data_IF_350638208758
#
_entry.id   IF_350638208758
#
_cell.length_a   1.000
_cell.length_b   1.000
_cell.length_c   1.000
_cell.angle_alpha   90.00
_cell.angle_beta   90.00
_cell.angle_gamma   90.00
#
_symmetry.space_group_name_H-M   'P 1'
#
loop_
_entity.id
_entity.type
_entity.pdbx_description
1 polymer ?
#
# COMPACT_ATOMS: atom_id res chain seq x y z
N UNK A 1 5.47 24.48 8.44
CA UNK A 1 3.58 24.48 8.35
C UNK A 1 3.48 22.89 9.06
N UNK A 2 3.59 22.34 9.72
CA UNK A 2 3.33 20.96 10.20
C UNK A 2 1.83 20.10 9.48
N UNK A 3 1.43 19.36 8.94
CA UNK A 3 0.44 18.77 8.58
C UNK A 3 -0.11 18.22 9.37
N UNK A 4 -1.38 17.63 9.53
CA UNK A 4 -2.10 17.14 10.97
C UNK A 4 -1.90 15.55 10.28
N UNK A 5 -1.76 14.48 11.23
CA UNK A 5 -1.67 12.87 10.80
C UNK A 5 -2.93 12.55 11.47
N UNK A 6 -3.66 11.95 10.11
CA UNK A 6 -5.07 12.03 9.77
C UNK A 6 -4.55 10.42 10.46
N UNK A 7 -4.24 9.51 11.52
CA UNK A 7 -4.47 7.90 11.83
C UNK A 7 -6.01 7.84 12.11
N UNK A 8 -6.86 7.35 11.12
CA UNK A 8 -7.78 7.02 10.96
C UNK A 8 -7.92 5.93 10.73
N UNK A 9 -7.82 5.09 11.88
CA UNK A 9 -8.01 3.50 11.88
C UNK A 9 -9.64 3.31 11.40
N UNK A 10 -9.72 2.54 10.41
CA UNK A 10 -11.07 2.11 10.17
C UNK A 10 -11.75 0.96 10.82
N UNK A 11 -12.40 1.29 11.77
CA UNK A 11 -12.31 0.20 12.44
C UNK A 11 -14.38 -0.22 11.75
N UNK A 12 -14.17 -0.96 11.11
CA UNK A 12 -15.16 -1.97 10.51
C UNK A 12 -15.97 -2.72 11.68
N UNK A 13 -17.58 -2.19 11.50
CA UNK A 13 -18.06 -2.96 12.86
C UNK A 13 -18.34 -4.68 12.34
N UNK A 14 -17.84 -5.34 13.11
CA UNK A 14 -18.05 -6.93 12.70
C UNK A 14 -19.60 -7.13 13.77
N UNK A 15 -20.09 -6.35 14.16
CA UNK A 15 -21.55 -6.49 14.60
C UNK A 15 -23.01 -6.76 13.54
N UNK A 16 -22.39 -6.68 12.15
CA UNK A 16 -23.29 -7.17 10.95
C UNK A 16 -23.81 -7.99 10.84
N UNK A 17 -22.64 -8.86 11.00
CA UNK A 17 -22.86 -10.71 10.35
C UNK A 17 -23.73 -11.20 11.59
N UNK A 18 -23.67 -11.46 12.82
CA UNK A 18 -24.73 -11.59 13.91
C UNK A 18 -25.99 -11.62 13.66
N UNK A 19 -26.75 -10.02 13.31
CA UNK A 19 -27.85 -9.85 13.01
C UNK A 19 -28.41 -10.92 12.12
N UNK A 20 -27.96 -11.06 10.81
CA UNK A 20 -28.62 -11.60 9.66
C UNK A 20 -28.93 -13.30 9.65
N UNK A 21 -28.11 -13.90 10.76
CA UNK A 21 -27.77 -15.10 11.18
C UNK A 21 -29.39 -15.34 11.99
N UNK A 22 -29.68 -14.50 12.66
CA UNK A 22 -31.08 -14.41 14.06
C UNK A 22 -32.20 -14.26 12.70
N UNK A 23 -32.18 -12.96 11.62
CA UNK A 23 -33.61 -13.51 10.66
C UNK A 23 -33.36 -14.43 9.79
N UNK A 24 -32.55 -15.22 9.42
CA UNK A 24 -32.70 -16.49 8.83
C UNK A 24 -32.75 -18.03 9.50
N UNK A 25 -34.00 -17.46 10.22
CA UNK A 25 -34.22 -19.14 11.07
C UNK A 25 -35.94 -19.17 10.66
N UNK A 26 -36.48 -18.55 9.86
CA UNK A 26 -37.60 -19.08 9.26
C UNK A 26 -37.66 -19.82 7.70
N UNK A 27 -37.82 -21.34 8.23
CA UNK A 27 -37.40 -21.84 6.90
C UNK A 27 -38.66 -21.58 6.38
N UNK A 28 -39.71 -21.56 6.38
CA UNK A 28 -40.56 -21.14 5.13
C UNK A 28 -40.39 -20.44 4.26
N UNK A 29 -39.96 -18.90 4.88
CA UNK A 29 -39.71 -17.77 3.21
C UNK A 29 -38.24 -17.65 2.81
N UNK A 30 -37.25 -18.85 3.14
CA UNK A 30 -36.26 -18.84 2.64
C UNK A 30 -36.21 -19.37 1.12
N UNK A 31 -37.14 -20.40 1.10
CA UNK A 31 -36.99 -21.07 -0.49
C UNK A 31 -37.60 -20.39 -1.26
N UNK A 32 -38.23 -19.12 -1.14
CA UNK A 32 -38.67 -18.43 -2.30
C UNK A 32 -37.72 -17.41 -2.56
N UNK A 33 -37.32 -16.69 -1.03
CA UNK A 33 -37.01 -15.26 -0.74
C UNK A 33 -35.60 -15.44 -1.60
N UNK A 34 -34.62 -16.46 -1.32
CA UNK A 34 -33.06 -16.77 -1.58
C UNK A 34 -32.66 -16.55 -2.99
N UNK A 35 -33.48 -16.45 -4.25
CA UNK A 35 -32.69 -16.01 -5.24
C UNK A 35 -32.84 -14.32 -5.49
N UNK A 36 -34.32 -14.15 -5.15
CA UNK A 36 -34.03 -12.95 -4.92
C UNK A 36 -33.27 -12.15 -4.34
N UNK A 37 -32.73 -12.39 -3.00
CA UNK A 37 -31.50 -11.83 -2.07
C UNK A 37 -30.67 -12.10 -2.57
N UNK A 38 -30.22 -12.67 -3.55
CA UNK A 38 -28.82 -12.78 -3.80
C UNK A 38 -29.02 -11.99 -5.25
N UNK A 39 -29.88 -12.00 -5.87
CA UNK A 39 -29.97 -11.02 -7.17
C UNK A 39 -30.28 -9.61 -6.47
N UNK A 40 -30.39 -9.34 -5.30
CA UNK A 40 -30.67 -7.72 -5.30
C UNK A 40 -29.59 -7.84 -4.33
N UNK A 41 -28.30 -8.49 -4.08
CA UNK A 41 -26.84 -8.24 -3.40
C UNK A 41 -25.99 -8.09 -4.90
N UNK A 42 -25.95 -8.89 -6.04
CA UNK A 42 -25.16 -9.04 -7.23
C UNK A 42 -25.89 -7.29 -7.94
N UNK A 43 -27.12 -7.19 -7.54
CA UNK A 43 -27.95 -5.76 -8.73
C UNK A 43 -26.84 -4.49 -7.66
N UNK A 44 -26.82 -4.61 -5.86
CA UNK A 44 -26.07 -3.91 -5.05
C UNK A 44 -24.70 -3.65 -5.81
N UNK A 45 -23.97 -4.61 -5.82
CA UNK A 45 -22.88 -4.69 -5.81
C UNK A 45 -22.45 -4.14 -7.42
N UNK A 46 -22.94 -4.80 -8.27
CA UNK A 46 -22.69 -4.15 -9.50
C UNK A 46 -23.03 -2.51 -9.66
N UNK A 47 -24.06 -2.35 -8.99
CA UNK A 47 -24.37 -0.60 -8.46
C UNK A 47 -23.54 0.27 -8.25
N UNK A 48 -22.85 -0.52 -6.83
CA UNK A 48 -21.45 -0.17 -6.23
C UNK A 48 -20.47 -0.06 -6.92
N UNK A 49 -19.95 -0.85 -7.67
CA UNK A 49 -18.79 -1.02 -8.67
C UNK A 49 -18.65 0.17 -9.72
N UNK A 50 -20.11 -0.06 -10.42
CA UNK A 50 -20.21 0.82 -11.75
C UNK A 50 -19.96 2.30 -11.37
N UNK A 51 -20.71 2.76 -9.89
CA UNK A 51 -20.64 3.96 -9.41
C UNK A 51 -19.22 4.60 -9.07
N UNK A 52 -18.54 3.34 -8.25
CA UNK A 52 -17.23 3.95 -7.70
C UNK A 52 -16.42 3.86 -9.00
N UNK A 53 -16.51 3.30 -10.09
CA UNK A 53 -15.63 2.92 -11.18
C UNK A 53 -16.12 4.54 -11.91
N UNK A 54 -17.45 5.14 -12.18
CA UNK A 54 -17.62 6.26 -13.26
C UNK A 54 -17.04 7.73 -12.22
N UNK A 55 -17.38 7.57 -10.51
CA UNK A 55 -16.93 8.57 -9.71
C UNK A 55 -15.14 8.66 -9.62
N UNK A 56 -14.27 7.16 -9.56
CA UNK A 56 -13.22 7.23 -9.77
C UNK A 56 -12.10 7.87 -11.50
N UNK A 57 -13.18 7.67 -12.56
CA UNK A 57 -12.99 8.19 -13.53
C UNK A 57 -12.65 9.30 -13.93
N UNK A 58 -13.76 9.79 -13.52
CA UNK A 58 -14.28 11.73 -13.20
C UNK A 58 -12.74 12.34 -12.40
N UNK A 59 -12.53 11.51 -11.10
CA UNK A 59 -11.58 12.27 -10.29
C UNK A 59 -10.56 12.04 -10.95
N UNK A 60 -9.92 11.03 -11.10
CA UNK A 60 -8.86 10.63 -12.09
C UNK A 60 -8.32 11.54 -13.14
N UNK A 61 -9.28 11.56 -14.14
CA UNK A 61 -8.96 12.66 -15.18
C UNK A 61 -8.90 14.55 -14.76
N UNK A 62 -9.36 14.97 -14.11
CA UNK A 62 -9.22 16.27 -12.79
C UNK A 62 -7.38 15.63 -12.26
N UNK A 63 -7.51 15.06 -11.52
CA UNK A 63 -6.26 14.99 -10.79
C UNK A 63 -5.02 14.43 -11.23
N UNK A 64 -5.12 13.23 -12.61
CA UNK A 64 -3.72 13.31 -13.57
C UNK A 64 -3.60 14.74 -14.53
N UNK A 65 -4.73 15.16 -14.75
CA UNK A 65 -4.41 16.45 -15.53
C UNK A 65 -3.75 17.72 -15.13
N UNK A 66 -4.05 18.06 -13.57
CA UNK A 66 -3.20 18.38 -12.75
C UNK A 66 -2.18 18.22 -12.55
N UNK A 67 -1.91 17.06 -12.24
CA UNK A 67 -0.63 16.62 -11.79
C UNK A 67 0.60 16.69 -13.02
N UNK A 68 0.44 16.46 -13.83
CA UNK A 68 0.47 16.35 -15.37
C UNK A 68 1.02 17.34 -16.09
N UNK A 69 0.35 18.70 -16.08
CA UNK A 69 0.16 19.51 -15.71
C UNK A 69 1.49 20.25 -15.41
N UNK A 70 1.30 20.22 -14.00
CA UNK A 70 2.25 20.90 -12.94
C UNK A 70 3.56 20.44 -12.79
N UNK A 71 3.75 18.95 -13.21
CA UNK A 71 5.10 18.47 -13.66
C UNK A 71 5.32 19.17 -15.24
N UNK A 72 5.24 18.92 -16.17
CA UNK A 72 5.35 19.37 -17.55
C UNK A 72 5.83 20.96 -17.47
N UNK A 73 4.96 21.68 -16.53
CA UNK A 73 5.17 23.64 -16.39
C UNK A 73 6.61 23.30 -15.66
N UNK A 74 6.70 22.58 -14.51
CA UNK A 74 8.30 22.84 -13.92
C UNK A 74 9.60 21.85 -15.14
N UNK A 75 9.04 21.30 -15.47
CA UNK A 75 10.30 20.72 -16.71
C UNK A 75 10.14 21.69 -17.49
N UNK A 76 9.04 22.48 -17.91
CA UNK A 76 9.62 23.32 -19.03
C UNK A 76 9.95 24.50 -18.79
N UNK A 77 10.02 24.87 -17.56
CA UNK A 77 10.13 26.22 -16.40
C UNK A 77 12.08 25.69 -16.54
N UNK A 78 12.52 24.51 -16.06
CA UNK A 78 13.76 24.02 -15.93
C UNK A 78 14.43 24.28 -17.87
N UNK A 79 13.74 23.67 -18.71
CA UNK A 79 14.43 23.79 -20.07
C UNK A 79 14.55 25.52 -20.45
N UNK A 80 13.75 26.42 -19.99
CA UNK A 80 13.67 27.86 -20.01
C UNK A 80 14.91 28.17 -19.68
N UNK A 81 15.34 27.81 -18.21
CA UNK A 81 16.43 28.28 -17.92
C UNK A 81 17.32 27.56 -17.82
N UNK A 82 17.57 26.60 -18.66
CA UNK A 82 19.18 26.35 -18.88
C UNK A 82 19.33 26.50 -20.34
N UNK A 83 18.07 26.60 -21.09
CA UNK A 83 18.05 27.09 -22.58
C UNK A 83 18.89 28.80 -22.33
N UNK A 84 17.96 29.75 -21.27
CA UNK A 84 18.90 30.99 -21.49
C UNK A 84 20.06 30.87 -21.19
N UNK A 85 20.96 29.87 -19.65
CA UNK A 85 22.06 29.61 -19.84
C UNK A 85 23.01 29.02 -21.05
N UNK A 86 22.71 28.47 -21.20
CA UNK A 86 23.08 27.77 -23.24
C UNK A 86 23.74 29.56 -24.06
N UNK A 87 22.39 30.37 -23.74
CA UNK A 87 22.54 31.38 -24.81
C UNK A 87 23.38 32.28 -24.00
N UNK A 88 23.86 32.61 -23.06
CA UNK A 88 24.87 33.35 -22.55
C UNK A 88 26.65 32.42 -23.17
N UNK A 89 26.62 31.16 -22.91
CA UNK A 89 27.39 30.43 -23.23
C UNK A 89 27.13 30.33 -24.96
N UNK A 90 26.63 30.80 -25.65
CA UNK A 90 26.68 31.37 -27.23
C UNK A 90 26.65 30.03 -28.09
N UNK A 91 25.81 28.84 -27.46
CA UNK A 91 25.37 28.17 -27.88
C UNK A 91 24.33 28.13 -29.45
N UNK A 92 24.57 27.91 -30.17
CA UNK A 92 23.45 28.06 -31.42
C UNK A 92 22.60 27.68 -31.47
N UNK A 93 22.19 26.80 -30.67
CA UNK A 93 20.97 25.80 -30.18
C UNK A 93 20.34 25.67 -28.88
N UNK A 94 20.47 27.17 -28.42
CA UNK A 94 19.73 26.91 -26.48
C UNK A 94 19.05 26.11 -26.11
N UNK A 95 17.80 25.76 -27.04
CA UNK A 95 16.74 25.11 -26.84
C UNK A 95 16.99 23.37 -26.78
N UNK A 96 17.56 23.00 -28.10
CA UNK A 96 17.79 21.90 -28.89
C UNK A 96 18.78 21.18 -27.50
N UNK A 97 20.00 21.76 -27.05
CA UNK A 97 20.49 21.81 -25.56
C UNK A 97 19.78 21.35 -24.61
N UNK A 98 18.79 22.63 -24.28
CA UNK A 98 18.54 22.07 -23.04
C UNK A 98 17.44 20.88 -23.44
N UNK A 99 16.94 20.64 -23.85
CA UNK A 99 15.93 19.15 -24.42
C UNK A 99 17.00 18.32 -23.98
N UNK A 100 17.56 18.54 -25.00
CA UNK A 100 18.79 16.89 -25.26
C UNK A 100 19.34 17.01 -23.70
N UNK A 101 19.57 18.03 -23.03
CA UNK A 101 20.42 17.92 -21.60
C UNK A 101 19.39 17.07 -20.39
N UNK A 102 18.01 17.49 -20.82
CA UNK A 102 17.07 16.87 -19.87
C UNK A 102 16.67 15.19 -20.45
N UNK A 103 16.60 15.20 -21.43
CA UNK A 103 16.38 14.06 -22.18
C UNK A 103 17.15 12.95 -21.84
N UNK A 104 18.35 13.32 -21.61
CA UNK A 104 20.03 12.41 -21.10
C UNK A 104 19.53 11.93 -19.89
N UNK A 105 18.35 12.36 -19.25
CA UNK A 105 18.21 11.62 -17.47
C UNK A 105 17.66 10.34 -17.55
N UNK A 106 18.40 9.04 -16.60
CA UNK A 106 18.05 7.55 -16.39
C UNK A 106 16.11 7.44 -16.13
N UNK A 107 15.45 8.70 -16.31
CA UNK A 107 13.94 8.49 -15.96
C UNK A 107 13.51 7.29 -16.88
N UNK A 108 13.01 5.99 -16.20
CA UNK A 108 12.64 5.12 -17.38
C UNK A 108 11.33 5.07 -18.06
N UNK A 109 11.17 5.77 -19.72
CA UNK A 109 10.54 5.79 -20.35
C UNK A 109 8.64 6.36 -20.30
N UNK A 110 8.80 7.14 -19.54
CA UNK A 110 7.70 7.82 -19.11
C UNK A 110 7.29 8.80 -19.37
N UNK A 111 8.42 9.78 -19.67
CA UNK A 111 8.32 11.15 -20.50
C UNK A 111 9.51 11.42 -21.78
N UNK A 112 8.77 11.57 -22.95
CA UNK A 112 9.49 12.44 -24.13
C UNK A 112 9.18 13.87 -23.98
N UNK A 113 10.62 14.58 -24.56
CA UNK A 113 10.67 15.84 -24.26
C UNK A 113 11.30 16.13 -25.73
N UNK A 114 10.66 17.16 -26.48
CA UNK A 114 10.90 17.08 -27.98
C UNK A 114 10.92 18.97 -27.99
N UNK A 115 11.93 19.34 -29.16
CA UNK A 115 11.90 20.56 -29.17
C UNK A 115 10.77 21.24 -30.37
N UNK A 116 9.99 21.94 -30.63
CA UNK A 116 9.10 22.04 -31.43
C UNK A 116 9.30 23.76 -32.11
N UNK A 117 9.25 23.62 -33.42
CA UNK A 117 8.73 24.93 -34.24
C UNK A 117 7.87 25.60 -34.40
N UNK A 118 7.17 26.31 -33.86
CA UNK A 118 5.95 27.11 -33.81
C UNK A 118 5.23 27.78 -34.93
N UNK A 119 4.34 27.24 -35.18
CA UNK A 119 2.97 28.02 -36.56
C UNK A 119 1.90 28.37 -34.97
N UNK A 120 1.71 27.89 -33.81
CA UNK A 120 0.86 28.07 -33.27
C UNK A 120 0.41 29.03 -32.84
N UNK A 121 -0.73 29.83 -32.36
CA UNK A 121 -1.08 31.17 -31.90
C UNK A 121 -0.94 31.01 -30.46
N UNK A 122 -0.84 30.20 -30.02
CA UNK A 122 -1.53 30.03 -28.24
C UNK A 122 -0.43 29.60 -27.63
N UNK A 123 0.35 30.59 -26.31
CA UNK A 123 1.87 30.12 -25.70
C UNK A 123 1.47 29.07 -25.22
N UNK A 124 0.37 28.07 -24.49
CA UNK A 124 0.57 26.90 -23.99
C UNK A 124 -0.45 26.21 -24.46
N UNK A 125 -0.52 24.78 -24.92
CA UNK A 125 -1.47 24.38 -25.11
C UNK A 125 -1.28 22.52 -24.19
N UNK A 126 -2.70 21.95 -23.97
CA UNK A 126 -2.11 20.36 -23.67
C UNK A 126 -3.30 20.06 -23.81
N UNK A 127 -3.28 18.57 -24.23
CA UNK A 127 -3.69 17.56 -24.53
C UNK A 127 -3.83 16.47 -24.24
N UNK A 128 -4.93 15.62 -23.15
CA UNK A 128 -4.99 14.60 -22.77
C UNK A 128 -5.46 13.61 -23.96
N UNK A 129 -4.89 12.36 -24.49
CA UNK A 129 -5.04 11.49 -25.56
C UNK A 129 -5.60 10.26 -24.40
N UNK A 130 -6.88 10.19 -24.18
CA UNK A 130 -7.56 9.32 -23.15
C UNK A 130 -7.53 7.86 -23.97
N UNK A 131 -7.03 7.55 -24.94
CA UNK A 131 -6.79 6.41 -25.71
C UNK A 131 -5.72 5.29 -25.28
N UNK A 132 -4.83 6.82 -25.67
CA UNK A 132 -3.48 6.29 -25.78
C UNK A 132 -2.79 6.75 -24.33
N UNK A 133 -3.78 7.09 -23.11
CA UNK A 133 -3.34 7.75 -22.00
C UNK A 133 -1.58 8.33 -22.02
N UNK A 134 -1.83 9.32 -22.98
CA UNK A 134 -0.41 10.24 -22.99
C UNK A 134 -0.83 11.73 -23.12
N UNK A 135 -0.51 12.51 -22.21
CA UNK A 135 -0.72 13.59 -21.75
C UNK A 135 0.58 14.29 -22.63
N UNK A 136 0.18 15.26 -23.53
CA UNK A 136 0.72 16.32 -24.37
C UNK A 136 0.81 17.77 -23.93
N UNK A 137 2.15 18.09 -23.58
CA UNK A 137 2.04 19.45 -23.22
C UNK A 137 3.13 20.56 -24.31
N UNK A 138 3.03 21.29 -25.01
CA UNK A 138 3.41 22.40 -25.16
C UNK A 138 3.70 23.76 -25.31
N UNK A 139 4.74 24.09 -24.78
CA UNK A 139 4.90 25.76 -24.65
C UNK A 139 5.92 26.24 -25.61
N UNK A 140 5.36 27.03 -25.73
CA UNK A 140 6.34 28.24 -26.64
C UNK A 140 6.84 29.93 -25.76
N UNK A 141 8.04 29.17 -25.82
CA UNK A 141 9.01 29.72 -24.59
C UNK A 141 9.05 31.28 -24.92
N UNK A 142 9.18 31.66 -26.48
CA UNK A 142 10.01 32.71 -26.92
C UNK A 142 9.02 33.05 -28.39
N UNK A 143 7.98 33.46 -28.58
CA UNK A 143 7.47 34.36 -29.95
C UNK A 143 7.96 34.82 -30.72
N UNK A 144 9.55 35.07 -30.68
CA UNK A 144 10.51 36.00 -31.38
C UNK A 144 11.01 35.06 -32.56
N UNK A 145 11.38 33.75 -32.05
CA UNK A 145 12.47 32.09 -32.93
C UNK A 145 11.43 31.30 -33.12
N UNK A 146 10.18 31.62 -32.48
CA UNK A 146 8.98 30.03 -32.98
C UNK A 146 9.69 29.13 -32.42
N UNK A 147 10.48 29.25 -31.08
CA UNK A 147 11.11 27.69 -30.80
C UNK A 147 10.42 27.40 -29.31
N UNK A 148 9.58 26.12 -29.04
CA UNK A 148 9.17 25.70 -28.11
C UNK A 148 9.65 24.38 -27.66
N UNK A 149 9.02 23.98 -26.44
CA UNK A 149 9.16 22.68 -26.21
C UNK A 149 7.70 22.36 -25.41
N UNK A 150 7.80 20.62 -26.23
CA UNK A 150 7.02 19.93 -26.36
C UNK A 150 6.83 18.42 -25.27
N UNK A 151 6.65 18.30 -24.14
CA UNK A 151 6.40 17.16 -22.96
C UNK A 151 5.42 16.22 -23.07
N UNK A 152 5.91 14.86 -23.97
CA UNK A 152 5.30 14.09 -23.78
C UNK A 152 5.01 13.29 -22.41
N UNK A 153 4.07 12.96 -21.50
CA UNK A 153 3.83 12.23 -20.47
C UNK A 153 3.35 11.07 -21.08
N UNK A 154 3.76 9.72 -20.64
CA UNK A 154 3.11 8.65 -20.75
C UNK A 154 2.83 8.34 -19.49
N UNK A 155 1.25 8.63 -19.10
CA UNK A 155 1.23 8.05 -17.84
C UNK A 155 0.31 6.74 -17.48
N UNK A 156 1.01 5.73 -17.45
CA UNK A 156 0.50 3.97 -17.38
C UNK A 156 0.56 3.67 -16.03
N UNK A 157 -1.27 4.14 -15.77
CA UNK A 157 -1.47 3.29 -14.48
C UNK A 157 -2.59 2.51 -14.93
N UNK A 158 -2.63 1.11 -15.01
CA UNK A 158 -3.34 0.74 -15.22
C UNK A 158 -3.28 -0.87 -13.55
N UNK A 159 -4.52 -0.22 -12.91
CA UNK A 159 -4.24 -0.95 -12.00
C UNK A 159 -5.35 -2.14 -11.99
N UNK A 160 -5.95 -3.02 -11.09
CA UNK A 160 -6.77 -4.35 -11.31
C UNK A 160 -8.28 -3.41 -11.97
N UNK A 161 -8.43 -4.79 -12.97
CA UNK A 161 -9.40 -4.53 -14.14
C UNK A 161 -9.47 -2.67 -14.98
N UNK A 162 -8.53 -2.31 -15.15
CA UNK A 162 -7.95 -1.00 -15.44
C UNK A 162 -8.53 -0.15 -14.88
N UNK A 163 -8.44 -0.43 -13.30
CA UNK A 163 -8.25 1.01 -11.87
C UNK A 163 -7.51 1.86 -12.62
N UNK A 164 -7.61 3.38 -12.05
CA UNK A 164 -6.91 3.74 -12.85
C UNK A 164 -6.45 5.20 -11.68
N UNK A 165 -6.74 4.89 -10.50
CA UNK A 165 -6.68 4.86 -9.35
C UNK A 165 -6.24 3.96 -8.54
N UNK A 166 -5.44 4.14 -7.11
CA UNK A 166 -5.12 3.73 -6.49
C UNK A 166 -6.10 3.07 -5.33
N UNK A 167 -7.33 4.03 -4.83
CA UNK A 167 -8.43 3.88 -4.20
C UNK A 167 -9.34 2.70 -5.43
N UNK A 168 -9.85 3.30 -7.00
CA UNK A 168 -10.26 2.56 -7.06
C UNK A 168 -9.71 0.80 -7.44
N UNK A 169 -8.58 0.99 -7.33
CA UNK A 169 -7.42 -0.61 -7.33
C UNK A 169 -8.05 -1.17 -6.07
N UNK A 170 -8.22 -0.24 -4.82
CA UNK A 170 -8.99 -0.87 -3.73
C UNK A 170 -10.15 -1.42 -3.40
N UNK A 171 -10.61 -0.48 -4.06
CA UNK A 171 -12.20 -0.59 -4.19
C UNK A 171 -12.65 -1.87 -5.00
N UNK A 172 -12.28 -1.53 -6.39
CA UNK A 172 -12.76 -3.35 -7.26
C UNK A 172 -11.96 -4.38 -6.97
N UNK A 173 -10.79 -4.46 -6.30
CA UNK A 173 -10.53 -5.54 -5.39
C UNK A 173 -10.80 -6.30 -4.35
N UNK A 174 -11.46 -5.20 -3.62
CA UNK A 174 -12.27 -5.26 -2.16
C UNK A 174 -13.58 -5.83 -2.82
N UNK A 175 -14.42 -5.28 -3.77
CA UNK A 175 -15.44 -5.62 -4.41
C UNK A 175 -15.28 -7.02 -5.19
N UNK A 176 -14.63 -6.93 -5.65
CA UNK A 176 -14.87 -8.38 -6.50
C UNK A 176 -14.03 -9.61 -5.29
N UNK A 177 -13.18 -9.38 -3.94
CA UNK A 177 -13.11 -9.78 -3.15
C UNK A 177 -14.50 -10.92 -2.26
N UNK A 178 -15.22 -9.42 -2.13
CA UNK A 178 -16.42 -9.72 -1.39
C UNK A 178 -17.05 -10.46 -2.50
N UNK A 179 -17.63 -10.14 -3.24
CA UNK A 179 -18.14 -11.02 -4.44
C UNK A 179 -17.61 -12.65 -4.51
N UNK A 180 -16.65 -12.70 -4.60
CA UNK A 180 -16.06 -14.12 -4.45
C UNK A 180 -16.01 -15.09 -3.71
N UNK A 181 -16.25 -14.05 -2.33
CA UNK A 181 -16.72 -14.87 -0.91
C UNK A 181 -17.70 -14.83 -0.58
N UNK A 182 -19.15 -13.73 -1.29
CA UNK A 182 -20.33 -14.61 -1.36
C UNK A 182 -20.68 -15.67 -2.77
N UNK A 183 -19.75 -15.56 -4.01
CA UNK A 183 -20.17 -16.96 -4.37
C UNK A 183 -19.88 -18.06 -4.06
N UNK A 184 -18.58 -18.30 -3.23
CA UNK A 184 -17.82 -19.43 -2.60
C UNK A 184 -18.56 -19.77 -1.74
N UNK A 185 -19.43 -19.26 -0.49
CA UNK A 185 -20.45 -19.20 0.29
C UNK A 185 -21.77 -19.52 -0.01
N UNK A 186 -21.92 -19.15 -0.83
CA UNK A 186 -23.33 -19.64 -2.24
C UNK A 186 -23.05 -20.71 -3.05
N UNK A 187 -21.93 -20.80 -3.65
CA UNK A 187 -22.01 -22.45 -4.08
C UNK A 187 -21.32 -23.55 -3.40
N UNK A 188 -20.63 -23.43 -2.77
CA UNK A 188 -20.22 -24.92 -1.50
C UNK A 188 -21.04 -24.64 -0.18
N UNK A 189 -21.44 -23.66 0.47
CA UNK A 189 -21.84 -23.59 1.76
C UNK A 189 -23.44 -24.22 1.50
N UNK A 190 -24.38 -24.26 0.28
CA UNK A 190 -25.43 -24.68 -0.22
C UNK A 190 -25.64 -25.90 -0.06
N UNK A 191 -24.82 -26.78 -1.13
CA UNK A 191 -24.90 -28.12 -1.36
C UNK A 191 -24.70 -28.91 -0.20
N UNK A 192 -23.33 -28.50 0.73
CA UNK A 192 -22.81 -28.88 1.84
C UNK A 192 -24.04 -28.86 3.12
N UNK A 193 -24.53 -27.55 3.20
CA UNK A 193 -25.28 -27.48 4.09
C UNK A 193 -26.70 -28.51 3.67
N UNK A 194 -27.41 -27.90 2.43
CA UNK A 194 -28.35 -29.34 2.02
C UNK A 194 -28.39 -30.52 2.38
N UNK A 195 -27.39 -30.96 1.80
CA UNK A 195 -26.66 -32.40 2.64
C UNK A 195 -26.64 -32.88 3.65
N UNK A 196 -26.35 -31.89 4.40
CA UNK A 196 -26.16 -32.62 6.36
C UNK A 196 -27.66 -32.34 6.61
N UNK A 197 -28.86 -31.49 6.22
CA UNK A 197 -29.62 -31.74 6.35
C UNK A 197 -31.00 -32.80 5.66
N UNK A 198 -30.44 -33.00 4.49
CA UNK A 198 -30.97 -33.92 4.18
C UNK A 198 -30.66 -35.40 4.63
N UNK A 199 -29.70 -35.50 5.58
CA UNK A 199 -29.01 -36.35 6.15
C UNK A 199 -29.59 -36.77 7.66
N UNK A 200 -29.92 -35.22 8.16
CA UNK A 200 -30.47 -35.31 9.18
C UNK A 200 -31.72 -35.80 9.29
N UNK A 201 -32.27 -35.17 7.98
CA UNK A 201 -33.91 -35.92 7.57
C UNK A 201 -33.87 -37.42 7.62
N UNK A 202 -33.04 -37.73 6.62
CA UNK A 202 -33.39 -39.15 6.68
C UNK A 202 -32.67 -39.90 7.97
N UNK A 203 -32.06 -39.29 8.86
CA UNK A 203 -32.14 -40.29 10.09
C UNK A 203 -32.77 -39.93 11.08
N UNK A 204 -33.37 -38.70 11.02
CA UNK A 204 -35.34 -38.35 12.14
C UNK A 204 -36.39 -38.96 11.27
N UNK A 205 -36.33 -39.29 9.75
CA UNK A 205 -37.68 -40.18 9.50
C UNK A 205 -37.10 -41.70 9.30
N UNK A 206 -36.06 -42.25 9.47
CA UNK A 206 -35.57 -43.53 9.70
C UNK A 206 -35.71 -43.62 11.21
N UNK A 207 -35.40 -43.06 12.44
CA UNK A 207 -35.83 -43.41 13.25
C UNK A 207 -37.67 -43.12 13.88
N UNK A 208 -37.54 -42.35 13.30
CA UNK A 208 -39.78 -42.42 13.29
C UNK A 208 -40.00 -43.53 12.61
N UNK A 209 -39.82 -44.17 11.53
CA UNK A 209 -40.30 -45.45 10.81
C UNK A 209 -39.92 -46.62 11.52
N UNK A 210 -38.91 -46.48 12.42
CA UNK A 210 -38.79 -47.67 13.22
C UNK A 210 -39.70 -47.50 14.47
N UNK A 211 -40.50 -46.55 14.93
CA UNK A 211 -41.59 -46.26 16.12
C UNK A 211 -42.76 -46.86 15.39
N UNK A 212 -42.87 -46.57 14.30
CA UNK A 212 -44.75 -46.98 13.50
C UNK A 212 -45.10 -48.13 13.52
N UNK A 213 -43.43 -49.13 13.27
CA UNK A 213 -44.33 -50.57 13.68
C UNK A 213 -44.69 -51.12 14.20
N UNK A 214 -44.82 -50.57 15.70
CA UNK A 214 -45.63 -50.72 16.50
C UNK A 214 -46.93 -50.63 17.29
N UNK A 215 -48.18 -51.15 16.32
CA UNK A 215 -49.31 -50.72 17.38
C UNK A 215 -50.30 -49.99 16.62
N UNK A 216 -51.63 -50.21 15.81
CA UNK A 216 -52.07 -49.71 15.39
C UNK A 216 -53.52 -49.36 16.94
N UNK A 217 -53.50 -48.42 17.20
CA UNK A 217 -55.27 -47.91 17.55
C UNK A 217 -55.08 -46.63 18.01
N UNK A 218 -56.03 -45.87 17.64
CA UNK A 218 -56.65 -44.85 17.69
C UNK A 218 -55.47 -43.13 17.72
N UNK A 219 -56.74 -41.89 17.10
CA UNK A 219 -55.94 -41.16 16.57
C UNK A 219 -56.21 -39.63 17.50
N UNK A 220 -55.48 -39.92 18.71
CA UNK A 220 -55.40 -38.23 19.16
C UNK A 220 -54.52 -37.58 18.69
N UNK A 221 -54.25 -36.18 19.03
CA UNK A 221 -54.00 -35.19 18.11
C UNK A 221 -52.70 -35.10 18.56
N UNK A 222 -51.68 -34.54 17.05
CA UNK A 222 -50.45 -34.59 17.06
C UNK A 222 -49.66 -33.79 18.20
N UNK A 223 -50.10 -33.72 19.30
CA UNK A 223 -48.62 -33.37 20.29
C UNK A 223 -47.54 -33.14 19.88
N UNK A 224 -46.96 -31.78 19.50
CA UNK A 224 -45.26 -31.49 18.50
C UNK A 224 -44.80 -31.95 19.65
N UNK A 225 -43.65 -32.88 19.78
CA UNK A 225 -43.11 -33.13 20.88
C UNK A 225 -41.79 -32.14 20.76
N UNK A 226 -42.63 -31.63 21.77
CA UNK A 226 -41.41 -30.21 22.02
C UNK A 226 -39.94 -30.72 23.18
N UNK A 227 -39.44 -32.40 23.16
CA UNK A 227 -38.76 -32.66 23.51
C UNK A 227 -37.33 -33.35 22.39
N UNK A 228 -37.15 -32.37 22.32
CA UNK A 228 -35.96 -32.08 22.05
C UNK A 228 -34.97 -31.95 23.38
N UNK A 229 -34.67 -32.67 23.86
CA UNK A 229 -33.71 -33.59 24.91
C UNK A 229 -32.55 -32.94 24.17
N UNK A 230 -31.82 -31.91 24.08
CA UNK A 230 -30.59 -31.82 23.78
C UNK A 230 -29.66 -32.74 24.28
N UNK A 231 -29.65 -33.76 23.88
CA UNK A 231 -28.27 -34.47 24.10
C UNK A 231 -27.32 -34.01 24.67
N UNK A 232 -26.67 -33.77 26.23
CA UNK A 232 -26.09 -32.92 27.01
C UNK A 232 -24.57 -33.08 26.42
N UNK A 233 -24.39 -34.45 26.44
CA UNK A 233 -23.60 -35.51 26.10
C UNK A 233 -22.72 -35.07 24.62
N UNK A 234 -23.92 -35.04 23.45
CA UNK A 234 -23.15 -35.11 22.28
C UNK A 234 -23.20 -33.60 21.98
N UNK A 235 -24.11 -32.59 22.72
CA UNK A 235 -23.07 -31.25 22.58
C UNK A 235 -21.89 -30.89 23.32
N UNK A 236 -21.73 -31.09 24.09
CA UNK A 236 -20.50 -31.56 24.97
C UNK A 236 -19.44 -31.56 24.55
N UNK A 237 -19.49 -32.97 23.65
CA UNK A 237 -18.78 -33.65 23.05
C UNK A 237 -17.97 -32.67 21.74
N UNK A 238 -19.25 -32.33 20.80
CA UNK A 238 -18.95 -31.05 19.72
C UNK A 238 -18.29 -30.44 20.05
N UNK A 239 -18.27 -29.46 21.14
CA UNK A 239 -17.96 -28.48 21.72
C UNK A 239 -16.44 -28.88 22.27
N UNK A 240 -16.06 -29.67 23.20
CA UNK A 240 -14.85 -30.54 23.24
C UNK A 240 -14.42 -30.57 21.91
N UNK A 241 -14.61 -31.08 20.61
CA UNK A 241 -13.77 -31.04 19.58
C UNK A 241 -13.74 -29.96 18.43
N UNK A 242 -14.54 -28.52 19.06
CA UNK A 242 -14.08 -27.45 18.51
C UNK A 242 -13.46 -26.41 19.60
N UNK A 243 -13.19 -26.94 20.89
CA UNK A 243 -11.99 -26.21 21.66
C UNK A 243 -10.93 -26.49 21.13
N UNK A 244 -11.08 -27.77 21.48
CA UNK A 244 -9.16 -28.66 20.94
C UNK A 244 -8.82 -28.50 19.57
N UNK A 245 -9.88 -28.04 18.46
CA UNK A 245 -9.40 -27.62 17.27
C UNK A 245 -9.15 -25.99 17.50
N UNK A 246 -9.67 -25.10 18.06
CA UNK A 246 -9.29 -24.21 17.92
C UNK A 246 -7.91 -23.89 18.80
N UNK A 247 -7.83 -24.83 19.56
CA UNK A 247 -6.76 -24.55 20.73
C UNK A 247 -4.91 -25.04 19.73
N UNK A 248 -5.56 -25.95 18.62
CA UNK A 248 -4.54 -26.23 17.57
C UNK A 248 -4.10 -25.18 16.88
N UNK A 249 -5.53 -24.38 16.63
CA UNK A 249 -4.86 -23.14 15.00
C UNK A 249 -4.12 -22.38 15.87
N UNK A 250 -4.71 -22.15 17.16
CA UNK A 250 -3.94 -20.73 18.29
C UNK A 250 -2.31 -21.51 18.65
N UNK A 251 -2.06 -22.04 18.40
CA UNK A 251 -0.42 -22.74 18.75
C UNK A 251 -0.04 -22.72 17.65
N UNK A 252 -0.52 -22.85 16.25
CA UNK A 252 0.18 -23.00 15.50
C UNK A 252 0.44 -21.09 14.71
N UNK A 253 -0.63 -20.33 14.90
CA UNK A 253 -0.53 -18.66 14.64
C UNK A 253 0.58 -18.66 15.79
N UNK A 254 0.60 -18.62 17.04
CA UNK A 254 1.90 -18.52 17.96
C UNK A 254 3.46 -19.39 16.90
N UNK A 255 3.49 -20.44 16.70
CA UNK A 255 4.46 -20.90 16.69
C UNK A 255 5.26 -20.05 15.20
N UNK A 256 3.62 -19.96 14.17
CA UNK A 256 4.19 -18.74 13.05
C UNK A 256 4.41 -17.40 13.33
N UNK A 257 4.01 -16.61 14.20
CA UNK A 257 4.44 -15.62 14.79
C UNK A 257 5.85 -15.95 15.22
N UNK A 258 6.48 -16.69 16.17
CA UNK A 258 7.40 -16.71 16.84
C UNK A 258 8.77 -17.20 15.71
N UNK A 259 8.45 -17.82 14.43
CA UNK A 259 9.54 -18.10 13.44
C UNK A 259 9.43 -16.66 12.86
N UNK A 260 8.41 -15.79 12.52
CA UNK A 260 8.42 -14.45 12.09
C UNK A 260 8.98 -13.75 12.88
N UNK A 261 9.26 -13.41 14.12
CA UNK A 261 10.20 -12.78 14.93
C UNK A 261 11.25 -13.35 14.68
N UNK A 262 11.64 -14.35 14.75
CA UNK A 262 13.05 -15.04 15.04
C UNK A 262 13.52 -14.86 13.53
N UNK A 263 13.22 -14.77 12.29
CA UNK A 263 13.70 -14.03 10.63
C UNK A 263 13.44 -13.27 11.09
N UNK A 264 12.95 -11.96 11.52
CA UNK A 264 12.49 -11.29 11.48
C UNK A 264 13.91 -10.18 12.43
N UNK A 265 14.96 -10.93 13.22
CA UNK A 265 15.41 -10.76 14.00
C UNK A 265 16.74 -11.21 13.16
N UNK A 266 17.19 -11.85 12.68
CA UNK A 266 18.70 -12.59 11.81
C UNK A 266 18.42 -11.60 10.68
N UNK A 267 17.37 -10.89 10.13
CA UNK A 267 16.66 -10.19 8.67
C UNK A 267 17.71 -8.61 10.07
N UNK A 268 17.47 -7.91 11.04
CA UNK A 268 17.81 -6.76 11.68
C UNK A 268 19.25 -7.25 11.34
N UNK A 269 19.95 -8.47 12.25
CA UNK A 269 21.42 -8.33 12.59
C UNK A 269 21.92 -8.74 11.07
N UNK A 270 21.52 -8.98 9.82
CA UNK A 270 22.11 -8.83 8.92
C UNK A 270 21.97 -7.54 8.30
N UNK A 271 21.03 -6.65 8.04
CA UNK A 271 20.25 -4.78 7.65
C UNK A 271 21.76 -4.07 8.42
N UNK A 272 21.92 -4.13 10.04
CA UNK A 272 22.51 -3.47 10.87
C UNK A 272 23.79 -3.27 10.53
N UNK A 273 24.82 -3.99 9.98
CA UNK A 273 26.15 -3.66 9.30
C UNK A 273 25.98 -3.07 7.89
N UNK A 274 25.19 -3.32 7.49
CA UNK A 274 24.82 -2.82 6.16
C UNK A 274 24.38 -1.29 6.04
N UNK A 275 23.35 -1.14 6.91
CA UNK A 275 23.13 0.63 7.20
C UNK A 275 24.08 1.10 7.95
N UNK A 276 24.85 0.90 9.11
CA UNK A 276 25.93 1.25 9.27
C UNK A 276 27.00 1.88 8.78
N UNK A 277 27.54 0.95 7.61
CA UNK A 277 28.21 1.24 6.53
C UNK A 277 28.00 2.01 5.14
N UNK A 278 26.62 2.30 4.98
CA UNK A 278 25.63 3.32 3.84
C UNK A 278 26.06 4.50 4.80
N UNK A 279 25.75 4.40 6.18
CA UNK A 279 25.54 5.53 6.64
C UNK A 279 27.22 6.42 7.03
N UNK A 280 28.35 5.58 7.20
CA UNK A 280 29.18 5.87 7.22
C UNK A 280 29.78 6.24 5.94
N UNK A 281 29.54 6.03 5.31
CA UNK A 281 30.11 6.24 3.60
C UNK A 281 29.16 7.57 3.26
N UNK A 282 27.64 7.70 3.43
CA UNK A 282 27.51 9.28 3.51
C UNK A 282 27.93 10.11 4.10
N UNK A 283 28.36 9.73 5.19
CA UNK A 283 29.13 11.09 6.56
C UNK A 283 30.58 11.59 5.20
N UNK A 284 31.03 10.40 4.95
CA UNK A 284 32.44 10.48 4.57
C UNK A 284 32.41 11.31 2.97
N UNK A 285 31.54 11.28 2.17
CA UNK A 285 30.80 11.95 1.29
C UNK A 285 30.40 13.66 1.31
N UNK A 286 29.74 13.18 2.39
CA UNK A 286 29.44 15.14 3.03
C UNK A 286 30.86 15.42 3.72
N UNK A 287 31.65 15.21 4.02
CA UNK A 287 32.87 15.53 4.51
C UNK A 287 33.62 16.19 3.11
N UNK A 288 33.76 15.00 2.13
CA UNK A 288 34.32 15.83 0.89
C UNK A 288 33.54 16.64 0.13
N UNK A 289 32.26 16.60 0.59
CA UNK A 289 31.58 17.99 -0.29
C UNK A 289 32.10 19.57 0.45
N UNK A 290 32.27 19.54 1.77
CA UNK A 290 32.66 20.54 2.53
C UNK A 290 33.82 21.17 2.51
N UNK A 291 35.19 20.02 1.89
CA UNK A 291 36.27 20.43 1.69
C UNK A 291 35.94 20.88 0.16
N UNK A 292 35.29 20.22 -0.64
CA UNK A 292 35.29 20.66 -1.88
C UNK A 292 34.77 22.37 -2.04
N UNK A 293 33.58 22.45 -1.02
CA UNK A 293 33.25 23.44 -0.92
C UNK A 293 33.74 25.37 -0.54
N UNK A 294 35.12 24.52 0.76
CA UNK A 294 36.05 25.35 0.74
C UNK A 294 37.21 25.64 -0.17
N UNK A 295 37.21 24.31 -0.68
CA UNK A 295 38.08 24.87 -2.31
C UNK A 295 37.63 25.73 -3.21
N UNK A 296 36.42 25.71 -3.40
CA UNK A 296 35.51 26.31 -4.58
C UNK A 296 35.47 27.81 -4.24
N UNK A 297 35.64 28.60 -2.64
CA UNK A 297 35.87 29.73 -2.25
C UNK A 297 37.49 29.92 -2.35
N UNK A 298 38.53 29.55 -2.15
CA UNK A 298 39.65 29.51 -2.51
C UNK A 298 40.11 29.77 -4.04
N UNK A 299 39.45 28.90 -4.49
CA UNK A 299 39.72 29.18 -6.15
C UNK A 299 38.66 30.37 -6.45
N UNK A 300 37.84 31.07 -5.89
CA UNK A 300 37.00 32.59 -5.98
C UNK A 300 38.15 33.52 -5.66
N UNK A 301 38.74 33.19 -4.56
CA UNK A 301 39.15 34.10 -3.76
C UNK A 301 40.97 34.52 -4.63
N UNK A 302 41.44 33.37 -4.86
CA UNK A 302 42.95 33.57 -6.02
C UNK A 302 42.47 33.86 -7.45
N UNK A 303 41.39 33.98 -7.83
CA UNK A 303 40.63 34.31 -9.30
C UNK A 303 40.79 35.53 -9.07
N UNK A 304 39.98 36.30 -7.95
CA UNK A 304 39.95 38.02 -7.50
C UNK A 304 41.43 38.61 -7.38
N UNK A 305 42.11 37.61 -6.79
CA UNK A 305 43.83 38.44 -6.38
C UNK A 305 43.98 38.46 -8.16
N UNK A 306 43.76 37.20 -8.48
CA UNK A 306 44.68 36.96 -10.05
C UNK A 306 44.14 37.99 -11.20
N UNK A 307 42.98 38.46 -11.07
CA UNK A 307 41.89 39.77 -11.89
C UNK A 307 42.72 41.01 -11.52
N UNK A 308 43.06 41.39 -9.92
CA UNK A 308 43.09 42.51 -9.36
C UNK A 308 45.12 42.54 -9.67
N UNK A 309 45.68 41.55 -9.74
CA UNK A 309 47.07 41.40 -10.22
C UNK A 309 46.99 41.63 -11.37
N UNK A 310 46.30 41.22 -12.71
CA UNK A 310 46.47 41.93 -14.19
C UNK A 310 45.74 43.23 -14.30
N UNK A 311 44.92 43.80 -13.61
CA UNK A 311 44.62 45.52 -13.52
C UNK A 311 45.68 46.27 -13.37
N UNK A 312 45.95 45.96 -12.53
CA UNK A 312 47.68 47.10 -11.55
C UNK A 312 48.63 46.55 -12.35
N UNK A 313 48.78 45.51 -13.21
CA UNK A 313 50.29 45.17 -14.28
C UNK A 313 49.61 46.25 -15.31
N UNK A 314 48.22 46.39 -15.75
CA UNK A 314 47.88 46.83 -17.29
C UNK A 314 48.17 48.23 -16.93
N UNK A 315 47.93 48.60 -15.61
CA UNK A 315 48.06 50.32 -14.95
C UNK A 315 49.43 50.73 -15.43
N UNK A 316 50.34 50.01 -14.72
CA UNK A 316 51.27 49.97 -15.10
C UNK A 316 52.05 50.07 -16.74
N UNK A 317 51.54 49.25 -17.09
CA UNK A 317 51.80 48.96 -18.63
C UNK A 317 51.71 50.39 -19.66
N UNK A 318 50.47 50.97 -19.36
CA UNK A 318 50.13 52.05 -19.48
C UNK A 318 50.75 53.63 -19.51
N UNK A 319 51.53 53.09 -18.11
CA UNK A 319 52.65 54.44 -17.51
C UNK A 319 53.97 53.71 -17.73
N UNK A 320 54.79 53.16 -18.35
CA UNK A 320 55.87 52.62 -18.75
C UNK A 320 56.14 52.14 -20.17
N UNK A 321 56.89 53.34 -20.82
CA UNK A 321 57.25 52.81 -22.44
C UNK A 321 57.96 51.35 -22.43
N UNK A 322 57.50 50.35 -22.76
CA UNK A 322 58.20 49.74 -23.61
C UNK A 322 59.97 49.23 -23.18
N UNK A 323 60.13 48.24 -22.24
CA UNK A 323 61.26 47.17 -22.59
C UNK A 323 60.90 45.85 -21.30
N UNK A 324 60.00 45.07 -21.84
CA UNK A 324 60.58 43.88 -21.13
C UNK A 324 59.34 43.05 -20.55
N UNK A 325 58.17 43.29 -21.28
CA UNK A 325 56.64 42.59 -21.46
C UNK A 325 56.54 40.96 -21.57
N UNK A 326 57.40 40.28 -22.09
CA UNK A 326 56.72 38.85 -22.53
C UNK A 326 57.09 37.90 -21.55
N UNK A 327 57.53 38.03 -20.77
CA UNK A 327 57.89 37.28 -19.65
C UNK A 327 56.59 36.87 -18.55
N UNK A 328 56.32 38.24 -18.31
CA UNK A 328 54.79 38.09 -17.50
C UNK A 328 53.53 37.98 -18.13
N UNK A 329 53.47 38.47 -19.26
CA UNK A 329 52.02 38.15 -20.15
C UNK A 329 51.98 36.95 -20.30
N UNK A 330 53.01 35.76 -20.25
CA UNK A 330 53.30 34.37 -20.33
C UNK A 330 52.52 33.48 -19.01
N UNK A 331 53.44 34.66 -18.17
CA UNK A 331 52.81 33.56 -17.03
C UNK A 331 51.66 34.29 -16.43
N UNK A 332 51.27 34.97 -16.57
CA UNK A 332 49.78 35.65 -15.95
C UNK A 332 48.64 34.42 -17.11
N UNK A 333 48.89 34.61 -18.55
CA UNK A 333 48.26 33.51 -18.98
C UNK A 333 48.24 32.16 -18.82
N UNK A 334 49.30 31.47 -18.23
CA UNK A 334 49.68 30.05 -17.58
C UNK A 334 48.52 29.88 -16.18
N UNK A 335 48.96 31.28 -15.32
CA UNK A 335 47.69 31.31 -14.27
C UNK A 335 46.40 31.27 -14.22
N UNK A 336 45.75 31.78 -15.62
CA UNK A 336 44.49 31.70 -15.76
C UNK A 336 44.19 30.21 -16.50
N UNK A 337 44.92 29.73 -16.98
CA UNK A 337 44.79 27.96 -17.56
C UNK A 337 44.32 27.41 -16.53
N UNK A 338 45.61 27.42 -15.67
CA UNK A 338 45.82 26.62 -14.24
C UNK A 338 44.34 26.62 -13.43
N UNK A 339 43.51 28.43 -13.24
CA UNK A 339 42.61 28.34 -12.53
C UNK A 339 41.70 27.77 -13.55
N UNK A 340 41.35 28.08 -14.31
CA UNK A 340 40.03 27.56 -15.77
C UNK A 340 40.36 26.08 -15.45
N UNK A 341 41.36 25.52 -15.44
CA UNK A 341 41.50 24.22 -15.12
C UNK A 341 41.19 23.79 -13.99
N UNK A 342 41.16 23.64 -12.87
CA UNK A 342 41.13 23.87 -11.29
C UNK A 342 39.57 24.19 -11.23
N UNK A 343 38.97 25.08 -11.51
CA UNK A 343 37.69 25.04 -11.71
C UNK A 343 36.92 24.00 -12.66
N UNK A 344 36.99 23.46 -13.36
CA UNK A 344 36.73 22.67 -14.57
C UNK A 344 36.77 20.94 -13.16
N UNK A 345 38.11 21.09 -13.05
CA UNK A 345 37.94 19.77 -12.11
C UNK A 345 37.11 20.02 -10.91
N UNK A 346 36.98 20.70 -10.31
CA UNK A 346 36.06 21.18 -9.08
C UNK A 346 34.36 20.71 -9.58
N UNK A 347 34.43 21.61 -10.75
CA UNK A 347 32.75 20.86 -10.63
C UNK A 347 32.55 19.53 -11.11
N UNK A 348 33.65 19.13 -11.78
CA UNK A 348 33.22 17.41 -12.13
C UNK A 348 33.37 17.18 -10.97
N UNK A 349 34.23 17.11 -10.01
CA UNK A 349 34.58 16.61 -8.45
C UNK A 349 33.04 16.59 -7.80
N UNK A 350 32.58 18.05 -7.50
CA UNK A 350 31.26 17.99 -7.29
C UNK A 350 30.28 17.45 -7.69
N UNK A 351 30.32 17.26 -8.96
CA UNK A 351 29.08 16.40 -10.08
C UNK A 351 28.90 14.99 -9.42
N UNK A 352 30.35 14.88 -9.20
CA UNK A 352 30.67 13.00 -9.02
C UNK A 352 30.03 13.00 -7.65
N UNK A 353 30.47 13.92 -6.56
CA UNK A 353 29.83 13.26 -5.28
C UNK A 353 28.49 13.48 -4.84
N UNK A 354 27.54 14.22 -6.06
CA UNK A 354 26.03 14.83 -5.97
C UNK A 354 26.03 13.44 -6.99
N UNK A 355 26.28 12.45 -7.50
CA UNK A 355 25.91 11.39 -8.12
C UNK A 355 25.76 10.16 -7.28
N UNK A 356 26.55 10.16 -6.34
CA UNK A 356 27.15 9.37 -5.00
C UNK A 356 26.19 9.70 -4.28
N UNK A 357 25.88 10.82 -3.80
CA UNK A 357 24.64 10.71 -2.65
C UNK A 357 23.38 10.57 -3.11
N UNK A 358 23.34 11.04 -4.44
CA UNK A 358 21.99 10.61 -5.21
C UNK A 358 21.58 9.20 -4.99
N UNK A 359 22.73 8.48 -5.26
CA UNK A 359 22.46 6.81 -5.02
C UNK A 359 22.96 6.42 -3.53
N UNK A 360 23.35 7.11 -2.67
CA UNK A 360 23.33 6.35 -1.61
C UNK A 360 22.11 7.13 -0.29
N UNK A 361 22.00 7.71 -0.78
CA UNK A 361 20.46 8.60 -0.02
C UNK A 361 19.70 7.90 0.13
N UNK A 362 18.56 6.88 -1.32
CA UNK A 362 17.76 6.38 -0.74
C UNK A 362 18.16 4.80 -0.27
N UNK A 363 19.35 4.35 -0.39
CA UNK A 363 19.74 3.12 -0.26
C UNK A 363 20.21 3.01 1.77
N UNK A 364 20.41 4.20 2.21
CA UNK A 364 20.40 4.90 3.22
C UNK A 364 18.78 4.97 4.21
N UNK A 365 18.22 5.64 3.29
CA UNK A 365 16.77 5.33 3.88
C UNK A 365 16.39 4.10 3.73
N UNK A 366 16.36 3.48 2.65
CA UNK A 366 15.46 1.82 2.69
C UNK A 366 16.35 0.77 3.79
N UNK A 367 17.39 0.73 4.06
CA UNK A 367 17.88 0.74 5.08
C UNK A 367 17.70 1.06 6.92
N UNK A 368 17.39 2.23 6.92
CA UNK A 368 16.13 2.78 7.81
C UNK A 368 14.83 2.04 8.46
N UNK A 369 13.92 2.16 6.93
CA UNK A 369 12.81 1.47 6.86
C UNK A 369 12.93 -0.39 7.52
N UNK A 370 13.56 -0.89 6.84
CA UNK A 370 14.02 -1.99 6.53
C UNK A 370 14.63 -2.36 8.05
N UNK A 371 15.25 -1.64 8.92
CA UNK A 371 15.57 -1.87 10.42
C UNK A 371 14.96 -0.79 11.30
N UNK A 372 13.60 0.04 10.81
CA UNK A 372 12.29 0.25 11.93
C UNK A 372 11.33 -1.11 11.63
N UNK A 373 11.51 -1.65 10.68
CA UNK A 373 10.12 -2.68 9.95
C UNK A 373 10.53 -3.76 11.29
N UNK A 374 11.41 -4.06 11.44
CA UNK A 374 11.91 -4.91 12.28
C UNK A 374 11.09 -4.92 14.41
N UNK A 375 11.24 -3.58 14.29
CA UNK A 375 10.76 -2.95 16.02
C UNK A 375 9.60 -3.14 15.74
N UNK A 376 8.70 -3.35 14.38
CA UNK A 376 7.40 -3.12 14.86
C UNK A 376 6.76 -4.54 14.44
N UNK A 377 7.52 -5.73 14.15
CA UNK A 377 7.31 -7.13 13.63
C UNK A 377 7.74 -7.42 15.18
N UNK A 378 8.48 -6.89 16.02
CA UNK A 378 8.71 -7.80 17.32
C UNK A 378 7.39 -6.97 18.29
N UNK A 379 6.99 -6.05 18.12
CA UNK A 379 5.93 -5.39 19.12
C UNK A 379 4.61 -5.70 18.53
N UNK A 380 4.40 -6.17 17.52
CA UNK A 380 3.25 -6.52 16.35
C UNK A 380 3.28 -7.97 16.87
N UNK A 381 4.40 -8.94 17.07
CA UNK A 381 4.66 -10.38 17.66
C UNK A 381 3.87 -10.41 19.28
N UNK A 382 4.62 -9.34 20.06
CA UNK A 382 4.57 -9.33 21.24
C UNK A 382 3.05 -9.06 21.98
N UNK A 383 2.50 -8.61 20.87
CA UNK A 383 0.86 -8.02 21.23
C UNK A 383 0.10 -9.10 21.00
N UNK A 384 0.57 -9.83 19.80
CA UNK A 384 -0.39 -10.93 19.45
C UNK A 384 -0.31 -11.87 20.87
N UNK A 385 1.11 -12.19 20.75
CA UNK A 385 1.00 -13.37 22.16
C UNK A 385 0.31 -13.30 23.35
N UNK A 386 0.27 -11.52 24.11
CA UNK A 386 -0.64 -11.41 24.74
C UNK A 386 -2.06 -11.77 24.39
N UNK A 387 -2.60 -11.28 23.62
CA UNK A 387 -3.80 -11.27 23.34
C UNK A 387 -3.93 -13.13 22.75
N UNK A 388 -3.34 -14.09 22.55
CA UNK A 388 -3.72 -14.98 22.20
C UNK A 388 -3.40 -15.92 23.86
N UNK A 389 -2.42 -15.41 24.85
CA UNK A 389 -2.67 -15.84 26.25
C UNK A 389 -4.18 -14.90 27.12
N UNK A 390 -4.78 -13.99 26.73
CA UNK A 390 -6.03 -13.88 27.24
C UNK A 390 -6.62 -14.30 26.58
N UNK A 391 -6.83 -14.52 25.77
CA UNK A 391 -7.93 -15.33 24.81
C UNK A 391 -8.03 -17.06 25.38
N UNK A 392 -6.53 -17.44 25.63
CA UNK A 392 -6.58 -19.10 26.24
C UNK A 392 -6.75 -18.64 27.87
N UNK A 393 -6.79 -17.99 28.70
CA UNK A 393 -6.80 -17.43 29.81
C UNK A 393 -8.38 -17.79 29.60
N UNK A 394 -9.55 -16.78 28.88
CA UNK A 394 -10.85 -16.23 29.01
C UNK A 394 -11.25 -17.79 28.51
N UNK A 395 -11.01 -18.61 27.84
CA UNK A 395 -11.55 -19.65 27.04
C UNK A 395 -11.25 -21.08 28.50
N UNK A 396 -9.73 -21.18 29.26
CA UNK A 396 -9.69 -21.99 30.67
C UNK A 396 -11.03 -21.50 31.60
N UNK A 397 -11.53 -19.97 31.49
CA UNK A 397 -12.34 -19.82 32.42
C UNK A 397 -13.42 -19.83 31.68
N UNK A 398 -14.08 -19.65 30.61
CA UNK A 398 -15.30 -20.58 30.02
C UNK A 398 -15.62 -22.13 30.58
N UNK A 399 -14.60 -22.81 29.75
CA UNK A 399 -14.90 -24.44 30.06
C UNK A 399 -14.55 -24.55 31.36
N UNK A 400 -13.91 -23.94 32.23
CA UNK A 400 -14.23 -24.62 33.90
C UNK A 400 -15.96 -24.23 34.34
N UNK A 401 -16.29 -22.86 33.72
CA UNK A 401 -17.78 -22.62 34.11
C UNK A 401 -18.72 -23.14 33.76
N UNK A 402 -17.98 -24.26 32.50
CA UNK A 402 -18.90 -24.74 32.22
C UNK A 402 -19.18 -26.42 32.47
N UNK A 403 -17.80 -27.00 33.23
CA UNK A 403 -17.67 -27.63 33.76
C UNK A 403 -18.16 -27.63 35.31
N UNK A 404 -18.15 -26.55 35.80
CA UNK A 404 -19.06 -26.48 37.24
C UNK A 404 -20.51 -26.57 36.72
N UNK A 405 -21.37 -26.05 35.81
CA UNK A 405 -22.61 -25.96 35.21
C UNK A 405 -22.81 -27.71 35.20
N UNK A 406 -22.31 -28.30 34.77
CA UNK A 406 -22.60 -29.88 34.61
C UNK A 406 -22.03 -30.63 36.05
N UNK A 407 -20.70 -30.29 36.80
CA UNK A 407 -21.00 -30.84 38.54
C UNK A 407 -22.47 -30.52 38.86
N UNK A 408 -23.31 -29.32 38.52
CA UNK A 408 -24.42 -28.98 39.45
C UNK A 408 -25.39 -29.48 38.85
N UNK A 409 -25.40 -29.36 37.58
CA UNK A 409 -26.67 -30.15 36.99
C UNK A 409 -26.65 -31.99 37.37
N UNK A 410 -25.63 -32.23 37.61
CA UNK A 410 -25.26 -34.36 37.74
C UNK A 410 -25.67 -33.92 39.10
N UNK A 411 -25.19 -33.11 39.96
CA UNK A 411 -25.56 -32.87 41.51
C UNK A 411 -26.81 -32.97 41.64
N UNK A 412 -27.94 -32.35 40.72
CA UNK A 412 -29.35 -31.87 40.95
C UNK A 412 -29.93 -33.06 40.66
N UNK A 413 -29.39 -33.65 39.73
CA UNK A 413 -29.90 -35.10 39.65
C UNK A 413 -30.35 -36.07 40.91
N UNK A 414 -31.95 -36.62 41.04
CA UNK A 414 -32.06 -37.10 42.55
C UNK A 414 -31.20 -38.53 42.03
N UNK A 415 -30.60 -38.91 43.38
CA UNK A 415 -29.47 -39.54 43.41
C UNK A 415 -30.43 -41.30 43.11
N UNK A 416 -31.53 -41.56 43.51
CA UNK A 416 -32.60 -42.79 43.71
C UNK A 416 -32.92 -42.50 41.88
N UNK A 417 -32.55 -43.51 40.80
CA UNK A 417 -33.73 -43.36 39.79
C UNK A 417 -35.44 -44.22 40.05
N UNK A 418 -35.63 -44.05 41.40
CA UNK A 418 -37.48 -44.00 41.34
C UNK A 418 -37.53 -43.31 40.62
N UNK A 419 -38.19 -43.16 39.64
CA UNK A 419 -39.07 -43.07 38.78
C UNK A 419 -40.48 -43.54 39.84
N UNK A 420 -41.00 -42.51 40.36
CA UNK A 420 -42.50 -42.65 41.19
C UNK A 420 -43.42 -42.32 39.92
N UNK A 421 -43.88 -43.75 39.43
CA UNK A 421 -44.91 -43.55 38.41
C UNK A 421 -46.52 -44.00 39.12
N UNK A 422 -46.48 -42.63 40.17
CA UNK A 422 -47.61 -42.44 41.05
C UNK A 422 -48.64 -41.75 39.20
N UNK A 423 -49.26 -42.51 38.70
CA UNK A 423 -50.29 -42.17 37.71
C UNK A 423 -51.04 -43.76 37.37
N UNK A 424 -51.85 -43.97 38.59
CA UNK A 424 -53.23 -44.55 38.37
C UNK A 424 -54.33 -44.12 37.74
N UNK A 425 -54.41 -43.44 36.72
CA UNK A 425 -55.73 -43.36 36.26
C UNK A 425 -56.91 -44.22 36.55
N UNK A 426 -57.19 -44.13 37.48
CA UNK A 426 -58.74 -44.74 37.60
C UNK A 426 -59.94 -44.65 36.59
N UNK A 427 -59.80 -45.08 35.64
CA UNK A 427 -61.01 -45.64 34.73
C UNK A 427 -62.03 -45.99 35.28
N UNK A 428 -62.95 -44.72 35.63
CA UNK A 428 -64.88 -45.02 36.80
C UNK A 428 -65.37 -45.65 35.22
N UNK A 429 -66.32 -46.73 34.80
CA UNK A 429 -67.00 -46.89 33.83
C UNK A 429 -68.61 -46.18 33.83
#
# INVERSE_FOLDING_TARGET
MALPSTNGSLHFPFSFVSGFWVFARSEKWMCHSRPVLFALSLVLALGMTAGAYRFDQKRFESQKISESLTWARQIATQAEGLAMNARKESIDDPMGWAVGFLAQGIEPRIMQITKVLGSQPEPETYLLDKEKGVFEYTKISLPEVSTGIRIRINVPFRGFLDARSRFSDDVTTLAFLLLSWLAVVFLIGLPLGWQFNQKQREDLTSAQAHDITSNMDEPELPVLPLDRRIDPAGWALEAKHLLTGLGKNVREILRSAARLAHASARSHDAVTPIRERIHVQLREIRTVRKILKNEAEVIQLVNLAVKDCFIEENRKRTSRASLGEGDQTMRMSQIAFLLETLKKTNQLSESAIRGLEIGYEPMATDADIAFKSHSEVVAASQTMNEYVTRTKSNLMEQARQMQSMLEEFDSSLPPDGTIHSQGSFSRSA
#
